data_IF_964605529222
#
_entry.id   IF_964605529222
#
_cell.length_a   1.000
_cell.length_b   1.000
_cell.length_c   1.000
_cell.angle_alpha   90.00
_cell.angle_beta   90.00
_cell.angle_gamma   90.00
#
_symmetry.space_group_name_H-M   'P 1'
#
loop_
_entity.id
_entity.type
_entity.pdbx_description
1 polymer ?
#
# COMPACT_ATOMS: atom_id res chain seq x y z
N UNK A 1 -36.49 45.06 25.66
CA UNK A 1 -37.22 44.89 26.95
C UNK A 1 -37.26 45.89 28.05
N UNK A 2 -37.66 46.45 28.91
CA UNK A 2 -37.69 47.77 29.52
C UNK A 2 -37.24 47.67 30.92
N UNK A 3 -36.82 49.11 31.45
CA UNK A 3 -36.72 49.19 33.02
C UNK A 3 -37.08 50.33 33.33
N UNK A 4 -38.13 50.15 34.29
CA UNK A 4 -38.43 51.77 34.86
C UNK A 4 -37.84 52.34 35.86
N UNK A 5 -37.34 53.45 35.32
CA UNK A 5 -37.20 54.92 36.63
C UNK A 5 -38.12 55.18 37.42
N UNK A 6 -38.55 55.16 38.52
CA UNK A 6 -38.66 56.27 39.67
C UNK A 6 -38.64 57.11 39.64
N UNK A 7 -39.19 58.13 39.52
CA UNK A 7 -39.41 59.69 39.78
C UNK A 7 -39.76 59.92 41.40
N UNK A 8 -38.84 60.32 42.02
CA UNK A 8 -38.97 61.13 43.29
C UNK A 8 -39.36 62.60 43.52
N UNK A 9 -40.97 63.00 43.52
CA UNK A 9 -40.91 64.26 43.63
C UNK A 9 -40.32 64.95 45.15
N UNK A 10 -39.84 66.45 45.37
CA UNK A 10 -39.97 66.80 46.42
C UNK A 10 -40.84 68.10 46.30
N UNK A 11 -41.48 68.21 46.98
CA UNK A 11 -42.02 69.10 47.90
C UNK A 11 -41.38 70.18 48.31
N UNK A 12 -41.57 71.64 47.87
CA UNK A 12 -41.22 72.89 48.50
C UNK A 12 -42.23 73.56 49.43
N UNK A 13 -41.80 73.35 50.26
CA UNK A 13 -42.15 74.09 51.79
C UNK A 13 -41.60 75.43 51.82
N UNK A 14 -42.60 76.85 51.41
CA UNK A 14 -42.27 78.11 51.49
C UNK A 14 -41.86 78.56 53.01
N UNK A 15 -41.13 78.84 53.87
CA UNK A 15 -41.32 79.61 55.50
C UNK A 15 -41.30 80.75 55.21
N UNK A 16 -42.34 81.75 55.44
CA UNK A 16 -41.89 83.54 55.54
C UNK A 16 -41.38 83.42 57.19
N UNK A 17 -40.02 84.25 57.02
CA UNK A 17 -39.78 84.98 58.56
C UNK A 17 -39.86 85.85 58.78
N UNK A 18 -40.88 86.63 59.43
CA UNK A 18 -40.85 88.25 59.89
C UNK A 18 -39.37 88.45 60.20
N UNK A 19 -39.12 89.53 60.10
CA UNK A 19 -37.51 90.04 60.73
C UNK A 19 -38.36 91.00 61.29
N UNK A 20 -37.31 91.12 63.21
CA UNK A 20 -37.44 91.77 63.94
C UNK A 20 -36.35 92.99 63.87
N UNK A 21 -36.73 94.06 64.13
CA UNK A 21 -35.62 95.76 63.74
C UNK A 21 -34.84 95.42 65.24
N UNK A 22 -33.87 95.55 65.46
CA UNK A 22 -33.22 95.75 66.52
C UNK A 22 -31.54 96.96 66.36
N UNK A 23 -32.05 97.85 67.22
CA UNK A 23 -30.98 99.47 67.20
C UNK A 23 -29.75 98.56 67.55
N UNK A 24 -28.75 99.07 66.45
CA UNK A 24 -27.19 98.63 66.76
C UNK A 24 -26.33 99.78 68.07
N UNK A 25 -25.49 98.81 68.75
CA UNK A 25 -24.63 99.12 69.89
C UNK A 25 -23.70 98.49 69.32
N UNK A 26 -22.12 99.66 69.30
CA UNK A 26 -20.87 99.43 68.54
C UNK A 26 -20.51 98.34 69.46
N UNK A 27 -20.66 97.94 70.30
CA UNK A 27 -19.92 96.81 71.33
C UNK A 27 -20.37 95.28 70.65
N UNK A 28 -21.48 95.79 69.25
CA UNK A 28 -21.66 94.14 68.49
C UNK A 28 -21.20 94.12 67.38
N UNK A 29 -20.10 94.84 67.27
CA UNK A 29 -19.16 94.75 66.25
C UNK A 29 -18.07 93.30 66.42
N UNK A 30 -17.14 93.62 67.83
CA UNK A 30 -16.28 92.68 67.83
C UNK A 30 -16.77 91.09 68.40
N UNK A 31 -18.23 91.05 69.22
CA UNK A 31 -19.19 90.09 68.86
C UNK A 31 -19.41 88.91 67.57
N UNK A 32 -19.81 89.96 66.40
CA UNK A 32 -20.04 89.59 65.54
C UNK A 32 -18.64 88.64 64.76
N UNK A 33 -17.52 89.65 65.31
CA UNK A 33 -16.03 89.22 64.24
C UNK A 33 -15.72 87.92 65.26
N UNK A 34 -15.82 86.95 66.24
CA UNK A 34 -15.67 86.24 67.17
C UNK A 34 -16.82 85.22 66.16
N UNK A 35 -17.99 85.49 66.29
CA UNK A 35 -18.72 84.36 66.10
C UNK A 35 -18.70 84.63 64.19
N UNK A 36 -18.22 84.71 63.48
CA UNK A 36 -18.13 84.67 61.98
C UNK A 36 -16.44 83.43 62.18
N UNK A 37 -16.09 83.84 63.03
CA UNK A 37 -14.27 82.80 62.86
C UNK A 37 -14.92 81.80 63.88
N UNK A 38 -15.85 81.82 64.69
CA UNK A 38 -16.10 80.12 64.94
C UNK A 38 -17.32 79.70 63.86
N UNK A 39 -17.79 80.75 62.80
CA UNK A 39 -18.33 79.79 61.90
C UNK A 39 -17.65 79.22 61.10
N UNK A 40 -16.58 80.28 60.71
CA UNK A 40 -15.73 79.57 59.26
C UNK A 40 -14.55 78.10 60.12
N UNK A 41 -14.84 78.03 61.47
CA UNK A 41 -14.05 76.54 62.20
C UNK A 41 -14.61 75.72 61.61
N UNK A 42 -16.13 75.72 62.10
CA UNK A 42 -16.98 74.96 62.29
C UNK A 42 -17.32 74.46 60.38
N UNK A 43 -17.16 75.25 59.49
CA UNK A 43 -17.23 74.72 57.97
C UNK A 43 -15.95 73.99 57.91
N UNK A 44 -14.53 74.68 58.20
CA UNK A 44 -13.90 73.84 57.96
C UNK A 44 -13.65 72.27 58.26
N UNK A 45 -14.05 72.34 59.53
CA UNK A 45 -14.15 70.94 60.44
C UNK A 45 -14.75 69.67 59.44
N UNK A 46 -16.39 70.51 59.33
CA UNK A 46 -16.98 69.70 58.43
C UNK A 46 -16.72 69.13 57.51
N UNK A 47 -15.75 70.11 56.58
CA UNK A 47 -15.33 69.77 55.06
C UNK A 47 -13.87 69.03 55.32
N UNK A 48 -13.34 69.17 56.21
CA UNK A 48 -11.94 67.81 56.96
C UNK A 48 -12.68 66.46 57.02
N UNK A 49 -14.31 66.50 57.65
CA UNK A 49 -14.40 65.29 58.14
C UNK A 49 -15.03 64.36 57.05
N UNK A 50 -15.85 65.32 56.16
CA UNK A 50 -16.09 65.00 54.92
C UNK A 50 -15.22 64.15 54.15
N UNK A 51 -14.62 65.62 53.81
CA UNK A 51 -13.16 64.83 52.74
C UNK A 51 -12.77 63.24 53.21
N UNK A 52 -12.51 62.86 55.01
CA UNK A 52 -11.83 62.03 54.90
C UNK A 52 -13.13 60.74 55.63
N UNK A 53 -14.08 61.00 55.19
CA UNK A 53 -15.68 60.29 54.66
C UNK A 53 -14.82 59.32 53.15
N UNK A 54 -15.11 60.58 52.47
CA UNK A 54 -14.93 60.00 51.00
C UNK A 54 -13.92 59.69 50.55
N UNK A 55 -12.96 59.92 51.52
CA UNK A 55 -11.05 59.11 51.10
C UNK A 55 -11.63 57.57 51.45
N UNK A 56 -12.34 57.09 52.97
CA UNK A 56 -12.14 55.85 53.56
C UNK A 56 -13.43 55.93 52.68
N UNK A 57 -14.13 56.12 51.88
CA UNK A 57 -15.27 55.56 51.00
C UNK A 57 -14.34 55.48 49.44
N UNK A 58 -13.44 55.38 49.41
CA UNK A 58 -12.68 55.75 48.37
C UNK A 58 -13.07 56.46 47.01
N UNK A 59 -13.98 57.42 47.15
CA UNK A 59 -14.57 58.53 46.37
C UNK A 59 -13.78 59.62 46.24
N UNK A 60 -12.61 59.31 45.69
CA UNK A 60 -11.39 60.77 45.46
C UNK A 60 -12.31 62.05 44.55
N UNK A 61 -12.86 62.09 43.62
CA UNK A 61 -13.70 63.33 43.18
C UNK A 61 -13.90 64.26 44.97
N UNK A 62 -15.05 63.34 45.34
CA UNK A 62 -15.77 63.93 46.59
C UNK A 62 -14.84 64.62 47.22
N UNK A 63 -13.83 63.74 47.88
CA UNK A 63 -12.61 64.26 48.89
C UNK A 63 -11.77 65.59 48.02
N UNK A 64 -11.31 65.38 47.00
CA UNK A 64 -10.94 66.20 46.69
C UNK A 64 -11.57 67.79 46.52
N UNK A 65 -12.80 67.53 46.19
CA UNK A 65 -14.12 68.57 46.31
C UNK A 65 -13.98 69.59 47.45
N UNK A 66 -14.33 68.72 48.93
CA UNK A 66 -14.75 68.83 49.96
C UNK A 66 -12.79 69.40 50.89
N UNK A 67 -12.04 68.97 50.87
CA UNK A 67 -10.68 69.22 50.51
C UNK A 67 -10.55 70.85 49.84
N UNK A 68 -11.00 71.06 48.63
CA UNK A 68 -10.75 72.21 47.91
C UNK A 68 -11.72 73.26 49.30
N UNK A 69 -13.22 73.27 49.38
CA UNK A 69 -13.75 73.73 50.29
C UNK A 69 -13.15 74.03 52.14
N UNK A 70 -12.22 73.22 52.81
CA UNK A 70 -11.67 73.20 53.65
C UNK A 70 -10.27 74.20 53.17
N UNK A 71 -9.87 74.29 52.38
CA UNK A 71 -8.68 75.40 51.67
C UNK A 71 -9.13 76.88 51.92
N UNK A 72 -10.36 76.86 51.71
CA UNK A 72 -11.17 78.04 51.77
C UNK A 72 -11.22 79.08 52.89
N UNK A 73 -11.51 78.13 53.54
CA UNK A 73 -12.18 78.19 55.12
C UNK A 73 -10.37 78.05 56.01
N UNK A 74 -9.36 77.80 55.60
CA UNK A 74 -8.27 77.56 56.59
C UNK A 74 -7.51 78.99 56.72
N UNK A 75 -8.02 79.35 57.78
CA UNK A 75 -6.86 80.79 58.72
C UNK A 75 -6.10 80.15 59.83
N UNK A 76 -5.93 79.08 60.29
CA UNK A 76 -5.14 78.88 61.18
C UNK A 76 -3.81 77.96 60.78
N UNK A 77 -2.97 78.27 61.50
CA UNK A 77 -1.52 77.17 61.33
C UNK A 77 -1.98 75.60 61.47
N UNK A 78 -2.70 75.57 62.37
CA UNK A 78 -3.66 73.88 62.63
C UNK A 78 -4.49 73.91 61.56
N UNK A 79 -5.35 74.52 60.97
CA UNK A 79 -6.34 74.05 60.10
C UNK A 79 -5.14 74.06 58.62
N UNK A 80 -3.84 74.44 58.15
CA UNK A 80 -3.46 74.28 57.32
C UNK A 80 -2.86 72.51 57.42
N UNK A 81 -2.33 72.69 58.64
CA UNK A 81 -1.96 70.79 59.23
C UNK A 81 -2.86 70.49 58.76
N UNK A 82 -4.26 70.32 59.24
CA UNK A 82 -4.93 69.36 58.62
C UNK A 82 -5.28 69.09 57.34
N UNK A 83 -5.72 70.26 57.04
CA UNK A 83 -5.41 70.40 55.78
C UNK A 83 -4.18 69.06 54.76
N UNK A 84 -2.81 70.04 54.84
CA UNK A 84 -2.08 68.99 54.56
C UNK A 84 -1.78 67.24 55.13
N UNK A 85 -2.60 67.08 56.09
CA UNK A 85 -2.68 65.26 56.56
C UNK A 85 -3.92 64.90 55.70
N UNK A 86 -4.66 65.67 55.28
CA UNK A 86 -5.96 65.25 54.74
C UNK A 86 -5.51 64.75 53.18
N UNK A 87 -5.05 65.82 52.41
CA UNK A 87 -4.29 66.12 51.25
C UNK A 87 -3.19 64.40 51.22
N UNK A 88 -2.50 64.54 51.93
CA UNK A 88 -1.22 63.09 52.30
C UNK A 88 -2.35 61.89 52.42
N UNK A 89 -3.54 62.11 53.41
CA UNK A 89 -4.33 60.75 53.58
C UNK A 89 -4.69 60.07 52.05
N UNK A 90 -5.62 61.56 51.37
CA UNK A 90 -5.92 60.80 50.01
C UNK A 90 -5.07 60.34 48.72
N UNK A 91 -3.49 60.98 48.71
CA UNK A 91 -2.48 60.65 48.08
C UNK A 91 -2.03 59.47 48.22
N UNK A 92 -2.15 58.75 49.38
CA UNK A 92 -1.73 57.49 50.01
C UNK A 92 -2.38 56.58 49.67
N UNK A 93 -3.99 56.58 50.06
CA UNK A 93 -5.22 56.10 49.84
C UNK A 93 -5.62 55.79 48.12
N UNK A 94 -5.02 57.06 47.40
CA UNK A 94 -4.53 56.56 46.00
C UNK A 94 -3.67 55.83 45.59
N UNK A 95 -2.69 55.92 46.12
CA UNK A 95 -1.28 54.50 46.06
C UNK A 95 -1.30 53.45 46.06
N UNK A 96 -2.56 53.36 47.01
CA UNK A 96 -2.88 52.20 48.05
C UNK A 96 -3.47 51.32 46.59
N UNK A 97 -4.59 51.57 46.20
CA UNK A 97 -6.08 51.47 45.38
C UNK A 97 -4.87 51.38 44.19
N UNK A 98 -4.05 51.73 43.35
CA UNK A 98 -3.28 51.54 42.24
C UNK A 98 -1.99 50.54 42.82
N UNK A 99 -1.54 50.46 43.79
CA UNK A 99 -1.26 48.90 44.09
C UNK A 99 -1.59 47.89 44.31
N UNK A 100 -3.14 47.52 44.58
CA UNK A 100 -3.78 46.71 44.95
C UNK A 100 -4.82 46.26 43.32
N UNK A 101 -4.63 47.30 42.18
CA UNK A 101 -5.42 47.11 40.83
C UNK A 101 -4.25 46.34 40.49
N UNK A 102 -2.76 46.51 40.71
CA UNK A 102 -1.61 46.38 39.99
C UNK A 102 -1.18 44.98 40.07
N UNK A 103 -1.50 44.63 41.32
CA UNK A 103 -1.58 43.19 41.87
C UNK A 103 -2.34 42.14 41.34
N UNK A 104 -3.46 42.51 41.08
CA UNK A 104 -5.25 41.96 40.57
C UNK A 104 -4.74 41.86 39.14
N UNK A 105 -4.45 42.75 38.40
CA UNK A 105 -3.41 42.48 36.96
C UNK A 105 -2.59 42.07 37.24
N UNK A 106 -1.61 41.50 37.77
CA UNK A 106 -0.70 40.98 38.06
C UNK A 106 -0.90 38.68 38.01
N UNK A 107 -1.68 39.03 39.26
CA UNK A 107 -2.53 37.73 39.44
C UNK A 107 -2.99 36.91 38.08
N UNK A 108 -4.13 37.78 37.65
CA UNK A 108 -4.69 37.78 36.50
C UNK A 108 -3.71 36.74 35.35
N UNK A 109 -3.16 37.95 35.20
CA UNK A 109 -1.80 37.34 34.04
C UNK A 109 -1.25 36.05 34.48
N UNK A 110 -0.79 36.06 35.49
CA UNK A 110 -0.19 34.58 36.04
C UNK A 110 -1.17 34.00 36.06
N UNK A 111 -2.32 33.88 36.22
CA UNK A 111 -3.69 32.60 36.07
C UNK A 111 -3.67 32.35 34.78
N UNK A 112 -3.90 33.49 34.12
CA UNK A 112 -3.62 33.38 32.08
C UNK A 112 -2.44 32.15 31.77
N UNK A 113 -1.61 32.63 32.68
CA UNK A 113 -0.01 31.81 32.01
C UNK A 113 0.02 30.48 32.43
N UNK A 114 -0.69 30.46 33.54
CA UNK A 114 -0.53 28.86 34.01
C UNK A 114 -1.55 28.35 33.78
N UNK A 115 -3.30 28.53 32.78
CA UNK A 115 -4.03 27.99 32.20
C UNK A 115 -3.31 27.46 30.90
N UNK A 116 -2.75 28.80 30.34
CA UNK A 116 -2.14 28.59 28.60
C UNK A 116 -0.97 27.18 28.82
N UNK A 117 -0.21 27.17 30.13
CA UNK A 117 1.12 26.53 29.84
C UNK A 117 -0.17 24.71 30.52
N UNK A 118 -0.87 24.70 31.16
CA UNK A 118 -2.04 23.84 31.52
C UNK A 118 -2.27 22.46 29.73
N UNK A 119 -3.08 23.80 29.20
CA UNK A 119 -3.79 23.71 27.72
C UNK A 119 -2.45 23.08 27.27
N UNK A 120 -1.55 23.63 26.74
CA UNK A 120 -0.34 23.32 26.06
C UNK A 120 0.42 22.15 26.17
N UNK A 121 -0.03 21.61 27.61
CA UNK A 121 0.86 20.44 28.80
C UNK A 121 -0.40 19.44 27.47
N UNK A 122 -1.74 19.66 28.08
CA UNK A 122 -2.61 18.87 27.63
C UNK A 122 -2.68 18.76 26.26
N UNK A 123 -2.69 19.60 25.13
CA UNK A 123 -2.56 19.37 23.92
C UNK A 123 -1.08 18.28 23.13
N UNK A 124 -0.20 18.54 24.03
CA UNK A 124 1.27 17.45 23.91
C UNK A 124 0.72 16.25 23.87
N UNK A 125 0.00 16.10 25.15
CA UNK A 125 -0.36 14.31 25.25
C UNK A 125 -1.41 14.38 24.76
N UNK A 126 -2.32 14.79 23.89
CA UNK A 126 -2.96 14.18 23.43
C UNK A 126 -2.62 14.08 21.83
N UNK A 127 -1.58 14.90 21.39
CA UNK A 127 -0.69 14.36 20.25
C UNK A 127 0.14 13.20 20.12
N UNK A 128 0.73 12.78 21.87
CA UNK A 128 1.37 12.16 22.03
C UNK A 128 0.59 10.69 22.35
N UNK A 129 -1.09 10.89 22.28
CA UNK A 129 -1.53 9.72 22.07
C UNK A 129 -1.60 9.68 20.90
N UNK A 130 -2.23 10.28 19.98
CA UNK A 130 -2.79 10.42 18.62
C UNK A 130 -1.28 9.70 17.52
N UNK A 131 -0.76 10.18 18.08
CA UNK A 131 0.82 9.38 17.45
C UNK A 131 0.80 7.81 17.86
N UNK A 132 0.58 7.20 18.76
CA UNK A 132 0.95 6.02 19.47
C UNK A 132 0.11 5.28 18.76
N UNK A 133 -1.55 6.21 18.64
CA UNK A 133 -2.63 4.85 18.21
C UNK A 133 -2.51 4.86 16.43
N UNK A 134 -2.00 6.20 15.95
CA UNK A 134 -1.27 6.12 14.71
C UNK A 134 -0.29 4.71 14.55
N UNK A 135 1.05 4.86 14.93
CA UNK A 135 1.88 3.99 15.02
C UNK A 135 1.40 2.48 15.29
N UNK A 136 0.26 2.23 16.55
CA UNK A 136 -0.32 1.02 16.05
C UNK A 136 -0.97 0.78 15.22
N UNK A 137 -1.82 1.86 14.54
CA UNK A 137 -2.46 1.19 13.26
C UNK A 137 -1.29 1.16 12.46
N UNK A 138 -0.30 1.66 12.07
CA UNK A 138 0.46 1.35 10.84
C UNK A 138 1.36 -0.15 10.96
N UNK A 139 1.61 -0.54 12.42
CA UNK A 139 2.00 -1.98 12.99
C UNK A 139 1.06 -2.81 12.73
N UNK A 140 -0.58 -2.52 12.56
CA UNK A 140 -1.32 -3.75 12.38
C UNK A 140 -1.69 -3.64 10.66
N UNK A 141 -1.61 -2.76 10.00
CA UNK A 141 -1.29 -2.83 8.98
C UNK A 141 -0.54 -3.79 8.13
N UNK A 142 0.62 -2.65 8.86
CA UNK A 142 1.76 -3.79 7.92
C UNK A 142 1.87 -5.22 8.62
N UNK A 143 1.67 -5.82 9.78
CA UNK A 143 0.99 -7.04 9.80
C UNK A 143 0.17 -7.95 8.86
N UNK A 144 -1.27 -7.35 8.60
CA UNK A 144 -1.72 -7.35 7.86
C UNK A 144 -1.57 -7.47 6.27
N UNK A 145 -0.83 -6.83 5.49
CA UNK A 145 -0.09 -7.11 4.44
C UNK A 145 0.66 -8.40 4.45
N UNK A 146 1.47 -8.37 5.90
CA UNK A 146 2.39 -9.39 5.73
C UNK A 146 1.75 -10.70 6.10
N UNK A 147 0.56 -11.11 6.81
CA UNK A 147 -0.39 -12.20 6.47
C UNK A 147 -0.72 -12.44 5.20
N UNK A 148 -1.42 -11.17 4.88
CA UNK A 148 -1.95 -11.66 2.81
C UNK A 148 -0.46 -11.99 2.33
N UNK A 149 0.24 -11.62 2.49
CA UNK A 149 1.28 -12.23 1.52
C UNK A 149 1.96 -13.75 1.53
N UNK A 150 1.50 -14.28 3.06
CA UNK A 150 1.51 -15.40 3.57
C UNK A 150 1.04 -16.44 3.07
N UNK A 151 -0.55 -15.81 3.18
CA UNK A 151 -1.44 -16.91 2.95
C UNK A 151 -1.06 -16.77 0.95
N UNK A 152 -1.21 -15.55 0.27
CA UNK A 152 -0.98 -15.33 -1.40
C UNK A 152 -0.30 -16.39 -1.70
N UNK A 153 1.09 -16.51 -0.55
CA UNK A 153 2.47 -16.97 -1.15
C UNK A 153 1.89 -18.95 -0.27
N UNK A 154 1.37 -19.32 0.15
CA UNK A 154 0.52 -20.33 0.46
C UNK A 154 -0.31 -20.97 -0.30
N UNK A 155 -1.39 -19.85 -1.05
CA UNK A 155 -2.40 -20.29 -1.68
C UNK A 155 -1.65 -20.98 -3.31
N UNK A 156 -0.32 -20.14 -3.73
CA UNK A 156 0.91 -20.05 -4.84
C UNK A 156 0.92 -21.38 -4.67
N UNK A 157 2.05 -21.73 -3.55
CA UNK A 157 2.58 -23.14 -3.28
C UNK A 157 1.37 -24.49 -3.65
N UNK A 158 0.76 -24.03 -2.89
CA UNK A 158 -0.72 -24.97 -3.37
C UNK A 158 -0.85 -25.77 -4.55
N UNK A 159 -1.36 -24.38 -5.52
CA UNK A 159 -1.52 -24.50 -6.72
C UNK A 159 -0.41 -24.98 -7.37
N UNK A 160 1.23 -24.64 -7.51
CA UNK A 160 2.35 -25.50 -7.86
C UNK A 160 2.42 -26.97 -7.71
N UNK A 161 1.95 -27.17 -6.32
CA UNK A 161 2.11 -28.92 -5.46
C UNK A 161 0.89 -29.55 -6.18
N UNK A 162 -0.78 -29.12 -6.60
CA UNK A 162 -1.77 -29.43 -7.30
C UNK A 162 -0.99 -29.62 -8.80
N UNK A 163 -0.41 -28.78 -9.44
CA UNK A 163 0.05 -28.99 -11.15
C UNK A 163 0.98 -29.69 -11.18
N UNK A 164 1.61 -30.13 -10.31
CA UNK A 164 2.80 -31.12 -10.24
C UNK A 164 2.46 -32.59 -9.97
N UNK A 165 1.34 -32.54 -8.88
CA UNK A 165 0.67 -34.15 -8.84
C UNK A 165 -0.44 -34.37 -10.31
N UNK A 166 -0.76 -33.48 -10.99
CA UNK A 166 -1.54 -33.61 -12.06
C UNK A 166 -0.85 -33.69 -13.55
N UNK A 167 0.60 -33.25 -13.22
CA UNK A 167 1.41 -33.57 -14.24
C UNK A 167 2.15 -35.37 -13.78
N UNK A 168 2.63 -35.63 -13.00
CA UNK A 168 2.84 -36.69 -12.43
C UNK A 168 1.81 -38.15 -12.32
N UNK A 169 0.31 -37.53 -12.38
CA UNK A 169 -0.59 -38.33 -12.96
C UNK A 169 -0.80 -38.45 -14.57
N UNK A 170 -0.15 -37.29 -15.16
CA UNK A 170 -0.29 -37.34 -16.92
C UNK A 170 0.80 -38.58 -17.51
N UNK A 171 1.64 -38.26 -16.97
CA UNK A 171 3.48 -39.35 -17.14
C UNK A 171 2.99 -40.75 -16.85
N UNK A 172 2.30 -40.86 -15.59
CA UNK A 172 1.67 -41.73 -15.11
C UNK A 172 1.25 -42.75 -16.59
N UNK A 173 -0.12 -42.19 -16.83
CA UNK A 173 -1.16 -42.37 -18.02
C UNK A 173 -0.10 -42.69 -18.80
N UNK A 174 0.69 -42.00 -19.55
CA UNK A 174 1.60 -41.92 -20.95
C UNK A 174 2.28 -42.95 -20.53
N UNK A 175 3.29 -43.49 -19.67
CA UNK A 175 4.05 -44.85 -19.62
C UNK A 175 3.25 -45.89 -20.08
N UNK A 176 1.95 -45.63 -19.44
CA UNK A 176 0.66 -47.08 -19.27
C UNK A 176 0.33 -47.54 -20.94
N UNK A 177 0.06 -46.16 -21.46
CA UNK A 177 -0.16 -46.19 -22.84
C UNK A 177 1.22 -47.11 -23.63
N UNK A 178 2.11 -46.30 -23.76
CA UNK A 178 3.52 -46.71 -24.32
C UNK A 178 3.71 -48.07 -23.74
N UNK A 179 3.71 -48.66 -22.37
CA UNK A 179 4.04 -50.04 -21.85
C UNK A 179 2.87 -50.68 -23.36
N UNK A 180 1.87 -50.44 -23.15
CA UNK A 180 0.71 -51.28 -24.06
C UNK A 180 0.89 -51.11 -24.97
N UNK A 181 0.90 -50.36 -26.20
CA UNK A 181 1.55 -49.87 -26.96
C UNK A 181 2.51 -50.42 -27.62
N UNK A 182 3.89 -51.01 -26.79
CA UNK A 182 4.93 -51.62 -27.12
C UNK A 182 5.01 -53.60 -26.67
N UNK A 183 3.74 -53.97 -25.83
CA UNK A 183 2.87 -55.12 -25.88
C UNK A 183 2.91 -55.61 -27.27
N UNK A 184 1.89 -54.90 -27.82
CA UNK A 184 0.85 -54.80 -28.72
C UNK A 184 1.98 -54.89 -30.13
N UNK A 185 2.64 -54.09 -30.42
CA UNK A 185 3.68 -54.14 -31.17
C UNK A 185 4.54 -55.76 -31.53
N UNK A 186 5.60 -56.06 -30.25
CA UNK A 186 5.81 -57.29 -30.08
C UNK A 186 4.68 -58.23 -30.32
N UNK A 187 3.60 -58.05 -30.12
CA UNK A 187 2.96 -59.33 -30.32
C UNK A 187 2.52 -59.51 -31.66
N UNK A 188 2.38 -58.42 -32.08
CA UNK A 188 2.72 -58.42 -33.92
C UNK A 188 3.73 -58.95 -34.59
N UNK A 189 4.72 -58.86 -34.07
CA UNK A 189 5.87 -58.98 -34.91
C UNK A 189 6.30 -60.66 -34.56
N UNK A 190 5.76 -61.07 -32.91
CA UNK A 190 5.88 -62.31 -32.71
C UNK A 190 5.18 -63.15 -33.63
N UNK A 191 3.85 -62.37 -33.87
CA UNK A 191 2.93 -63.63 -34.72
C UNK A 191 3.47 -63.44 -36.52
N UNK A 192 3.90 -62.05 -36.81
CA UNK A 192 4.82 -62.26 -38.51
C UNK A 192 5.82 -63.25 -38.25
N UNK A 193 6.83 -63.83 -37.14
CA UNK A 193 7.70 -64.27 -37.05
C UNK A 193 6.94 -65.73 -37.38
N UNK A 194 6.20 -65.93 -35.92
CA UNK A 194 5.46 -67.62 -36.54
C UNK A 194 4.65 -67.77 -37.86
N UNK A 195 4.20 -66.70 -38.31
CA UNK A 195 3.62 -66.74 -39.65
C UNK A 195 4.55 -67.59 -40.63
N UNK A 196 5.91 -66.74 -40.66
CA UNK A 196 7.00 -66.92 -42.00
C UNK A 196 8.03 -68.13 -41.59
N UNK A 197 8.00 -68.99 -40.32
CA UNK A 197 8.08 -70.18 -39.76
C UNK A 197 7.47 -71.10 -40.15
N UNK A 198 5.60 -70.60 -40.21
CA UNK A 198 4.86 -72.03 -41.21
C UNK A 198 5.10 -72.00 -42.30
N UNK A 199 4.90 -70.57 -43.04
CA UNK A 199 5.34 -70.44 -44.73
C UNK A 199 6.66 -71.26 -44.65
N UNK A 200 7.74 -71.31 -43.86
CA UNK A 200 8.55 -72.09 -44.22
C UNK A 200 8.83 -73.27 -44.17
N UNK A 201 8.09 -74.26 -43.04
CA UNK A 201 7.88 -75.55 -42.87
C UNK A 201 6.69 -75.99 -43.90
N UNK A 202 6.27 -74.91 -44.64
CA UNK A 202 4.94 -75.40 -45.87
C UNK A 202 6.17 -76.04 -46.66
N UNK A 203 6.81 -75.32 -46.76
CA UNK A 203 7.61 -75.21 -47.86
C UNK A 203 8.54 -76.41 -48.11
N UNK A 204 9.07 -76.93 -47.20
CA UNK A 204 9.89 -78.19 -47.15
C UNK A 204 9.25 -79.11 -46.83
N UNK A 205 8.00 -78.95 -46.43
CA UNK A 205 6.74 -80.16 -46.64
C UNK A 205 6.53 -80.49 -48.13
N UNK A 206 6.04 -79.22 -48.65
CA UNK A 206 6.16 -79.77 -50.28
C UNK A 206 7.39 -79.65 -50.91
N UNK A 207 8.45 -79.42 -50.52
CA UNK A 207 9.73 -79.83 -51.15
C UNK A 207 10.12 -81.57 -50.85
N UNK A 208 10.09 -82.22 -49.55
CA UNK A 208 10.11 -83.46 -49.10
C UNK A 208 8.83 -83.97 -49.91
N UNK A 209 7.58 -83.64 -50.11
CA UNK A 209 6.73 -84.31 -50.44
C UNK A 209 7.58 -84.76 -52.36
N UNK A 210 7.13 -83.37 -52.73
CA UNK A 210 8.61 -83.56 -54.22
C UNK A 210 9.40 -84.48 -54.00
N UNK A 211 10.19 -84.83 -53.72
CA UNK A 211 11.72 -85.76 -53.57
C UNK A 211 10.96 -87.03 -52.96
N UNK A 212 9.82 -87.13 -52.20
CA UNK A 212 8.94 -88.42 -52.07
C UNK A 212 8.27 -88.97 -53.43
N UNK A 213 7.60 -88.05 -53.95
CA UNK A 213 6.91 -88.94 -55.54
C UNK A 213 8.02 -88.81 -56.40
N UNK A 214 9.29 -87.85 -56.51
CA UNK A 214 10.48 -88.33 -57.75
C UNK A 214 10.90 -89.67 -57.62
N UNK A 215 10.97 -89.51 -55.73
CA UNK A 215 11.93 -91.20 -55.26
C UNK A 215 10.92 -92.78 -56.02
N UNK A 216 9.63 -92.62 -55.74
CA UNK A 216 8.69 -93.32 -56.18
C UNK A 216 8.53 -93.41 -57.78
N UNK A 217 8.36 -92.16 -58.50
CA UNK A 217 8.44 -92.64 -59.77
C UNK A 217 10.18 -93.00 -60.40
N UNK A 218 11.02 -92.84 -59.17
CA UNK A 218 12.36 -93.85 -59.78
C UNK A 218 12.60 -94.73 -59.57
N UNK A 219 11.61 -95.52 -59.13
CA UNK A 219 11.62 -96.39 -58.04
C UNK A 219 10.69 -97.61 -59.20
N UNK A 220 9.14 -96.87 -59.85
CA UNK A 220 8.71 -97.48 -60.43
C UNK A 220 9.01 -97.83 -62.14
N UNK A 221 10.42 -96.80 -62.89
CA UNK A 221 10.93 -96.72 -63.78
C UNK A 221 11.94 -98.20 -63.86
N UNK A 222 12.70 -97.75 -62.49
CA UNK A 222 13.86 -99.21 -62.12
C UNK A 222 13.21 -100.73 -62.06
N UNK A 223 11.86 -100.78 -61.90
CA UNK A 223 11.06 -101.84 -61.55
C UNK A 223 10.28 -102.02 -62.96
N UNK A 224 9.74 -101.06 -63.55
CA UNK A 224 9.49 -101.60 -65.32
C UNK A 224 10.92 -102.15 -65.95
N UNK A 225 12.15 -101.59 -65.88
CA UNK A 225 13.34 -101.76 -66.40
C UNK A 225 13.92 -102.81 -66.03
N UNK A 226 13.59 -103.34 -64.47
CA UNK A 226 14.38 -105.44 -63.62
C UNK A 226 12.91 -106.08 -64.69
N UNK A 227 11.72 -105.54 -65.26
CA UNK A 227 10.76 -106.42 -65.89
C UNK A 227 10.58 -106.71 -66.86
N UNK A 228 11.52 -105.83 -67.53
CA UNK A 228 11.93 -106.04 -69.23
C UNK A 228 12.90 -106.41 -69.26
N UNK A 229 13.91 -106.58 -68.15
CA UNK A 229 15.43 -107.02 -68.38
C UNK A 229 15.27 -108.89 -67.80
N UNK A 230 14.33 -109.12 -67.13
CA UNK A 230 14.05 -110.25 -66.37
C UNK A 230 13.21 -111.01 -67.89
N UNK A 231 12.52 -110.19 -68.21
CA UNK A 231 11.97 -110.76 -69.75
C UNK A 231 13.31 -111.10 -70.36
N UNK A 232 13.57 -110.11 -70.74
CA UNK A 232 14.98 -110.45 -71.54
C UNK A 232 16.30 -111.83 -71.09
N UNK A 233 16.49 -111.85 -69.71
CA UNK A 233 16.90 -113.01 -69.19
C UNK A 233 16.29 -114.34 -69.07
N UNK A 234 15.25 -114.59 -69.51
CA UNK A 234 14.33 -115.51 -69.37
C UNK A 234 15.31 -116.20 -70.61
N UNK A 235 15.76 -115.90 -71.90
CA UNK A 235 15.70 -116.52 -73.08
C UNK A 235 17.85 -116.43 -73.01
N UNK A 236 18.56 -116.82 -72.03
CA UNK A 236 19.55 -117.55 -72.23
C UNK A 236 20.32 -117.69 -70.94
N UNK A 237 19.77 -118.84 -70.45
CA UNK A 237 21.00 -119.71 -69.57
C UNK A 237 22.40 -120.19 -70.40
N UNK A 238 23.85 -119.62 -70.28
CA UNK A 238 24.31 -120.95 -69.26
C UNK A 238 25.35 -120.71 -68.12
N UNK A 239 25.82 -121.76 -67.35
CA UNK A 239 26.38 -122.37 -66.68
C UNK A 239 27.58 -121.77 -65.79
N UNK A 240 27.57 -122.20 -64.29
CA UNK A 240 28.47 -121.39 -63.22
C UNK A 240 30.10 -121.91 -63.51
N UNK A 241 31.02 -121.28 -63.26
CA UNK A 241 31.93 -121.64 -62.37
C UNK A 241 32.12 -120.86 -60.71
N UNK A 242 32.69 -122.00 -59.61
CA UNK A 242 32.91 -122.12 -58.20
C UNK A 242 34.32 -120.95 -57.92
N UNK A 243 33.71 -120.66 -56.75
CA UNK A 243 34.85 -120.30 -55.52
C UNK A 243 35.63 -119.03 -55.65
N UNK A 244 36.06 -118.09 -54.49
CA UNK A 244 36.57 -118.37 -53.06
C UNK A 244 36.14 -117.06 -52.01
N UNK A 245 36.49 -117.22 -50.64
CA UNK A 245 35.64 -116.18 -49.83
C UNK A 245 37.66 -115.53 -49.11
N UNK A 246 37.55 -114.03 -49.51
CA UNK A 246 37.79 -113.16 -48.71
C UNK A 246 37.19 -112.48 -47.32
N UNK A 247 37.95 -112.91 -46.06
CA UNK A 247 37.96 -112.27 -44.87
C UNK A 247 38.83 -110.99 -45.00
N UNK A 248 38.13 -109.82 -44.70
CA UNK A 248 38.58 -108.75 -44.64
C UNK A 248 38.23 -108.30 -42.82
N UNK A 249 38.54 -108.02 -42.04
CA UNK A 249 38.90 -107.58 -40.46
C UNK A 249 38.44 -105.97 -40.61
N UNK A 250 37.75 -105.74 -39.40
CA UNK A 250 37.30 -104.52 -38.84
C UNK A 250 38.36 -103.63 -38.10
N UNK A 251 38.53 -102.29 -38.40
CA UNK A 251 38.84 -101.60 -37.73
C UNK A 251 37.98 -100.37 -36.76
N UNK A 252 38.41 -100.87 -35.77
CA UNK A 252 37.14 -100.26 -33.95
C UNK A 252 38.42 -99.06 -34.41
N UNK A 253 37.97 -97.97 -34.86
CA UNK A 253 38.18 -96.58 -34.69
C UNK A 253 37.51 -95.81 -33.34
N UNK A 254 37.74 -96.07 -32.10
CA UNK A 254 37.46 -95.46 -30.96
C UNK A 254 38.37 -94.38 -31.11
N UNK A 255 37.54 -93.00 -30.90
CA UNK A 255 38.44 -91.81 -30.76
C UNK A 255 37.98 -91.81 -29.71
N UNK A 256 38.38 -91.84 -28.60
CA UNK A 256 37.88 -91.28 -26.88
C UNK A 256 38.07 -89.57 -27.42
N UNK A 257 37.03 -88.89 -26.73
CA UNK A 257 37.53 -87.48 -26.61
C UNK A 257 38.25 -87.57 -24.80
N UNK A 258 38.82 -86.43 -24.61
CA UNK A 258 39.27 -86.20 -23.28
C UNK A 258 38.16 -85.94 -21.95
N UNK A 259 38.03 -86.21 -21.15
CA UNK A 259 37.58 -85.93 -19.72
C UNK A 259 37.46 -84.43 -19.89
N UNK A 260 35.63 -83.83 -19.84
CA UNK A 260 35.61 -82.95 -19.76
C UNK A 260 34.22 -81.89 -20.68
N UNK A 261 34.04 -82.56 -21.90
CA UNK A 261 33.13 -82.13 -22.86
C UNK A 261 32.23 -82.52 -22.73
N UNK A 262 30.96 -82.33 -22.46
CA UNK A 262 29.60 -82.56 -23.01
C UNK A 262 29.34 -81.99 -23.46
N UNK A 263 28.62 -83.36 -25.04
CA UNK A 263 27.88 -82.85 -26.23
C UNK A 263 26.44 -82.23 -25.90
N UNK A 264 26.67 -81.11 -26.40
CA UNK A 264 25.54 -80.03 -26.27
C UNK A 264 24.56 -80.77 -27.67
N UNK A 265 23.40 -81.37 -26.46
CA UNK A 265 21.89 -81.77 -27.59
C UNK A 265 21.27 -80.26 -27.69
N UNK A 266 21.27 -80.28 -29.34
CA UNK A 266 20.53 -79.78 -30.31
C UNK A 266 20.03 -80.66 -31.24
N UNK A 267 18.49 -80.72 -30.52
CA UNK A 267 16.98 -81.39 -31.56
C UNK A 267 17.55 -80.89 -32.63
N UNK A 268 17.75 -81.83 -33.82
CA UNK A 268 17.13 -81.92 -35.43
C UNK A 268 18.55 -82.37 -36.22
N UNK A 269 18.43 -83.61 -36.59
CA UNK A 269 19.14 -83.85 -37.07
C UNK A 269 19.83 -83.63 -39.05
N UNK A 270 20.55 -82.88 -39.18
CA UNK A 270 20.55 -81.76 -40.50
C UNK A 270 22.48 -82.68 -40.60
N UNK A 271 23.28 -83.93 -41.13
CA UNK A 271 24.31 -83.64 -42.01
C UNK A 271 24.94 -82.74 -42.66
N UNK A 272 25.31 -81.48 -42.13
CA UNK A 272 25.47 -80.35 -43.53
C UNK A 272 27.17 -80.84 -43.14
N UNK A 273 28.04 -81.25 -44.42
CA UNK A 273 29.54 -81.46 -45.28
C UNK A 273 29.48 -80.19 -45.38
N UNK A 274 30.35 -79.14 -44.72
CA UNK A 274 31.02 -78.51 -44.74
C UNK A 274 33.06 -78.66 -44.67
N UNK A 275 33.50 -77.61 -45.98
CA UNK A 275 34.67 -77.96 -46.17
C UNK A 275 35.77 -76.99 -45.27
N UNK A 276 37.34 -77.33 -45.46
CA UNK A 276 37.81 -77.28 -44.18
C UNK A 276 38.68 -76.04 -44.20
N UNK A 277 37.81 -74.81 -43.32
CA UNK A 277 38.38 -73.72 -42.97
C UNK A 277 38.00 -73.36 -41.40
N UNK A 278 38.59 -73.75 -40.33
CA UNK A 278 38.48 -73.65 -38.78
C UNK A 278 39.27 -72.43 -38.98
N UNK A 279 38.16 -71.00 -38.10
CA UNK A 279 38.60 -69.95 -37.30
C UNK A 279 38.16 -69.69 -36.05
N UNK A 280 38.90 -69.80 -35.11
CA UNK A 280 38.49 -69.82 -33.56
C UNK A 280 38.22 -68.09 -33.30
N UNK A 281 37.19 -67.75 -32.59
CA UNK A 281 36.45 -66.99 -32.39
C UNK A 281 36.83 -67.10 -30.75
N UNK A 282 37.20 -65.70 -29.81
CA UNK A 282 37.91 -65.90 -28.71
C UNK A 282 36.52 -64.92 -27.86
N UNK A 283 35.71 -65.79 -27.04
CA UNK A 283 35.10 -64.55 -26.12
C UNK A 283 36.06 -64.74 -24.57
N UNK A 284 35.59 -63.64 -24.20
CA UNK A 284 35.96 -63.57 -22.96
C UNK A 284 34.76 -63.31 -22.08
N UNK A 285 34.19 -64.01 -21.20
CA UNK A 285 32.85 -63.90 -20.04
C UNK A 285 33.54 -64.03 -18.80
N UNK A 286 32.99 -62.97 -17.84
CA UNK A 286 33.13 -63.32 -16.56
C UNK A 286 34.19 -62.61 -15.54
N UNK A 287 33.43 -61.33 -14.66
CA UNK A 287 33.34 -61.47 -12.85
C UNK A 287 31.96 -60.68 -13.00
N UNK A 288 30.65 -61.33 -12.54
CA UNK A 288 30.56 -61.75 -11.10
C UNK A 288 30.81 -60.25 -9.93
N UNK A 289 30.03 -59.44 -9.63
CA UNK A 289 29.07 -59.60 -8.43
C UNK A 289 29.31 -59.99 -6.68
N UNK A 290 28.63 -59.13 -6.54
CA UNK A 290 28.69 -59.08 -5.13
C UNK A 290 28.26 -57.37 -4.33
N UNK A 291 27.44 -56.48 -3.76
CA UNK A 291 26.46 -57.82 -2.78
C UNK A 291 25.65 -56.53 -1.77
N UNK A 292 24.89 -56.79 -1.39
CA UNK A 292 23.88 -56.33 -0.85
C UNK A 292 24.31 -55.15 1.01
N UNK A 293 23.51 -54.28 0.98
CA UNK A 293 23.32 -53.69 2.47
C UNK A 293 23.24 -52.57 3.19
N UNK A 294 22.13 -52.11 3.20
CA UNK A 294 22.33 -50.84 4.43
C UNK A 294 22.98 -49.88 4.87
N UNK A 295 22.23 -48.73 5.23
CA UNK A 295 22.20 -48.12 6.28
C UNK A 295 22.59 -46.67 6.65
N UNK A 296 21.68 -45.59 6.69
CA UNK A 296 21.41 -44.66 7.55
C UNK A 296 21.92 -43.17 7.42
N UNK A 297 20.98 -42.44 7.88
CA UNK A 297 20.90 -40.61 7.82
C UNK A 297 21.92 -40.16 8.86
N UNK A 298 22.54 -39.01 8.45
CA UNK A 298 22.13 -37.62 9.24
C UNK A 298 22.74 -36.38 7.94
N UNK A 299 21.69 -35.62 8.05
CA UNK A 299 22.13 -34.08 8.78
C UNK A 299 23.47 -33.39 9.16
N UNK A 300 23.80 -32.46 8.77
CA UNK A 300 23.91 -31.02 8.94
C UNK A 300 24.20 -30.09 7.61
N UNK A 301 23.53 -29.32 7.56
CA UNK A 301 23.72 -27.92 8.59
C UNK A 301 25.27 -27.34 8.80
N UNK A 302 25.70 -26.06 7.84
CA UNK A 302 26.50 -25.40 7.68
C UNK A 302 26.47 -24.37 7.04
N UNK A 303 25.99 -22.81 7.62
CA UNK A 303 26.22 -21.66 7.34
C UNK A 303 27.35 -21.08 7.83
N UNK A 304 28.17 -19.92 7.80
CA UNK A 304 28.08 -18.91 8.39
C UNK A 304 28.33 -17.95 7.15
N UNK A 305 27.73 -16.52 7.51
CA UNK A 305 28.00 -15.33 8.36
C UNK A 305 29.13 -14.80 8.26
N UNK A 306 28.92 -13.63 8.33
CA UNK A 306 29.67 -12.67 8.99
C UNK A 306 30.73 -11.84 7.87
N UNK A 307 31.16 -10.42 7.42
CA UNK A 307 30.87 -9.49 8.24
C UNK A 307 31.43 -8.08 7.41
N UNK A 308 31.38 -6.73 7.81
CA UNK A 308 31.81 -6.09 7.46
C UNK A 308 32.50 -4.60 6.41
N UNK A 309 31.97 -3.45 6.17
CA UNK A 309 32.73 -2.76 7.06
C UNK A 309 31.68 -1.38 6.84
N UNK A 310 31.82 -0.72 7.64
CA UNK A 310 31.53 0.71 8.32
C UNK A 310 32.76 1.63 7.65
N UNK A 311 32.72 2.53 6.83
CA UNK A 311 33.79 3.50 7.11
C UNK A 311 32.83 5.13 6.84
N UNK A 312 32.95 5.65 8.20
CA UNK A 312 32.92 7.18 8.14
C UNK A 312 34.21 8.23 7.75
N UNK A 313 34.19 9.43 7.61
CA UNK A 313 35.10 10.11 7.81
C UNK A 313 35.91 10.85 6.01
N UNK A 314 36.32 11.93 5.68
CA UNK A 314 36.49 12.89 6.20
C UNK A 314 36.20 14.36 5.18
N UNK A 315 36.37 15.36 5.90
CA UNK A 315 36.66 17.02 5.27
C UNK A 315 37.43 17.13 4.81
N UNK A 316 37.42 17.53 3.41
CA UNK A 316 38.58 18.49 3.31
C UNK A 316 37.98 19.78 1.96
N UNK A 317 38.20 20.76 2.56
CA UNK A 317 38.04 22.10 2.19
C UNK A 317 39.03 22.29 1.05
N UNK A 318 38.85 22.61 -0.18
CA UNK A 318 39.61 23.18 -1.04
C UNK A 318 38.81 24.46 -1.59
N UNK A 319 39.48 25.69 -1.12
CA UNK A 319 39.00 26.73 -1.95
C UNK A 319 39.74 27.34 -3.45
N UNK A 320 38.85 27.45 -4.35
CA UNK A 320 39.29 27.40 -5.56
C UNK A 320 38.34 28.35 -6.56
N UNK A 321 39.25 29.40 -7.24
CA UNK A 321 38.89 30.07 -7.74
C UNK A 321 37.29 30.19 -8.51
N UNK A 322 36.96 31.26 -8.59
CA UNK A 322 35.79 31.82 -9.78
C UNK A 322 35.94 31.20 -11.19
N UNK A 323 36.01 30.36 -11.68
CA UNK A 323 36.05 30.06 -13.10
C UNK A 323 34.85 30.25 -13.55
N UNK A 324 34.49 31.23 -14.85
CA UNK A 324 33.37 31.35 -15.18
C UNK A 324 33.74 30.27 -16.61
N UNK A 325 32.83 29.15 -16.09
CA UNK A 325 32.23 28.11 -17.06
C UNK A 325 30.83 28.56 -17.05
N UNK A 326 30.85 29.10 -18.77
CA UNK A 326 29.42 29.40 -19.37
C UNK A 326 28.53 27.50 -19.02
N UNK A 327 27.66 27.33 -18.29
CA UNK A 327 27.32 26.00 -17.82
C UNK A 327 26.01 26.02 -19.16
N UNK A 328 26.23 26.13 -20.35
CA UNK A 328 24.88 25.05 -21.25
C UNK A 328 23.98 24.56 -20.06
N UNK A 329 23.15 25.34 -19.74
CA UNK A 329 22.05 25.19 -19.23
C UNK A 329 21.22 23.69 -19.66
N UNK A 330 21.27 22.84 -19.36
CA UNK A 330 20.80 21.66 -19.49
C UNK A 330 19.64 21.34 -19.03
N UNK A 331 18.72 21.69 -20.58
CA UNK A 331 17.07 21.59 -19.97
C UNK A 331 17.14 20.03 -19.38
N UNK A 332 16.78 19.94 -18.17
CA UNK A 332 15.94 18.88 -17.71
C UNK A 332 14.68 18.55 -18.42
N UNK A 333 15.07 17.43 -19.70
CA UNK A 333 13.73 16.93 -19.93
C UNK A 333 13.07 16.51 -19.24
N UNK A 334 11.41 17.24 -19.71
CA UNK A 334 10.33 17.50 -19.15
C UNK A 334 9.64 16.15 -18.76
N UNK A 335 9.82 15.25 -17.93
CA UNK A 335 8.83 14.58 -17.42
C UNK A 335 7.48 14.89 -17.06
N UNK A 336 6.52 14.03 -17.98
CA UNK A 336 5.13 14.28 -18.08
C UNK A 336 4.29 13.06 -16.81
N UNK A 337 3.71 13.77 -16.05
CA UNK A 337 2.86 12.44 -15.30
C UNK A 337 1.59 12.54 -15.96
N UNK A 338 0.58 11.26 -15.44
CA UNK A 338 -0.59 10.78 -16.04
C UNK A 338 -1.75 11.48 -16.35
N UNK A 339 -2.31 11.56 -17.24
CA UNK A 339 -3.02 12.36 -17.87
C UNK A 339 -5.01 12.25 -16.30
N UNK A 340 -4.60 13.44 -15.85
CA UNK A 340 -5.60 14.44 -15.32
C UNK A 340 -6.64 14.47 -15.97
N UNK A 341 -8.29 14.50 -15.60
CA UNK A 341 -9.44 15.17 -16.23
C UNK A 341 -9.82 16.47 -15.50
N UNK A 342 -10.58 17.01 -16.04
CA UNK A 342 -11.19 18.66 -16.04
C UNK A 342 -11.70 18.57 -14.48
N UNK A 343 -11.57 19.78 -13.60
CA UNK A 343 -11.88 19.81 -12.69
C UNK A 343 -13.83 20.55 -12.94
N UNK A 344 -14.58 20.29 -12.82
CA UNK A 344 -16.01 20.95 -12.65
C UNK A 344 -16.44 21.37 -11.23
N UNK A 345 -17.39 22.82 -11.72
CA UNK A 345 -18.33 23.00 -10.82
C UNK A 345 -19.51 23.34 -10.98
N UNK A 346 -20.49 23.37 -9.90
CA UNK A 346 -21.75 23.39 -10.31
C UNK A 346 -22.54 24.75 -9.30
N UNK A 347 -23.49 25.83 -10.05
CA UNK A 347 -23.47 27.10 -9.32
C UNK A 347 -24.98 27.34 -9.63
N UNK A 348 -25.80 27.81 -8.56
CA UNK A 348 -27.18 28.23 -8.86
C UNK A 348 -26.64 29.70 -8.63
N UNK A 349 -27.98 30.17 -9.14
CA UNK A 349 -28.46 31.44 -8.46
C UNK A 349 -29.97 30.89 -7.80
N UNK A 350 -29.89 31.53 -5.93
CA UNK A 350 -30.74 31.26 -5.30
C UNK A 350 -31.57 32.49 -5.31
N UNK A 351 -33.06 31.58 -5.79
CA UNK A 351 -34.35 32.57 -6.00
C UNK A 351 -34.49 33.61 -4.91
N UNK A 352 -34.56 33.37 -3.92
CA UNK A 352 -34.62 33.55 -2.65
C UNK A 352 -33.77 35.04 -2.18
N UNK A 353 -32.85 34.78 -1.80
CA UNK A 353 -31.77 35.79 -1.34
C UNK A 353 -30.71 36.78 -2.91
N UNK A 354 -30.82 35.88 -3.95
CA UNK A 354 -30.51 36.38 -5.40
C UNK A 354 -28.58 36.03 -5.35
N UNK A 355 -28.31 35.35 -4.19
CA UNK A 355 -27.00 35.22 -3.85
C UNK A 355 -26.76 33.27 -4.82
N UNK A 356 -25.23 33.71 -4.93
CA UNK A 356 -24.57 32.40 -5.59
C UNK A 356 -24.71 31.09 -4.78
N UNK A 357 -24.90 29.89 -4.93
CA UNK A 357 -24.36 28.73 -4.43
C UNK A 357 -23.70 28.03 -5.39
N UNK A 358 -22.56 27.26 -4.68
CA UNK A 358 -21.22 26.58 -5.78
C UNK A 358 -21.18 25.61 -5.06
N UNK A 359 -21.16 24.38 -5.83
CA UNK A 359 -20.27 23.00 -5.54
C UNK A 359 -19.30 23.02 -6.60
N UNK A 360 -18.03 22.98 -5.45
CA UNK A 360 -16.94 22.83 -6.67
C UNK A 360 -15.70 21.42 -6.25
N UNK A 361 -14.63 22.14 -6.62
CA UNK A 361 -13.46 21.30 -6.52
C UNK A 361 -13.02 20.76 -5.77
N UNK A 362 -12.45 21.54 -4.34
CA UNK A 362 -12.80 21.64 -2.92
C UNK A 362 -13.58 20.97 -2.20
N UNK A 363 -13.55 19.85 -1.83
CA UNK A 363 -14.17 19.54 -0.50
C UNK A 363 -16.07 19.39 -0.25
N UNK A 364 -16.65 18.57 0.03
CA UNK A 364 -18.21 18.59 0.52
C UNK A 364 -18.82 19.76 0.88
N UNK A 365 -17.62 21.20 0.46
CA UNK A 365 -18.62 21.93 1.55
C UNK A 365 -19.72 22.87 -0.05
N UNK A 366 -20.71 23.00 0.31
CA UNK A 366 -21.74 24.03 -0.40
C UNK A 366 -21.02 25.44 -0.33
N UNK A 367 -20.46 26.20 -0.83
CA UNK A 367 -20.04 27.50 -0.38
C UNK A 367 -21.70 28.35 -1.17
N UNK A 368 -22.16 29.18 0.07
CA UNK A 368 -23.73 29.61 0.08
C UNK A 368 -23.34 31.16 0.07
N UNK A 369 -24.01 31.91 -0.37
CA UNK A 369 -24.07 33.46 -0.14
C UNK A 369 -23.10 34.45 -1.05
N UNK A 370 -22.97 34.17 -1.30
CA UNK A 370 -21.83 34.65 -2.73
C UNK A 370 -22.44 35.64 -3.67
N UNK A 371 -22.32 37.01 -3.36
CA UNK A 371 -22.86 38.29 -3.86
C UNK A 371 -22.75 38.37 -5.85
N UNK A 372 -21.78 37.32 -6.37
CA UNK A 372 -21.18 37.16 -7.57
C UNK A 372 -21.11 35.94 -8.10
N UNK A 373 -21.09 35.36 -9.51
CA UNK A 373 -21.29 34.02 -10.12
C UNK A 373 -19.26 33.90 -9.71
N UNK A 374 -18.51 34.81 -10.43
CA UNK A 374 -16.83 34.72 -10.31
C UNK A 374 -16.39 34.54 -8.56
N UNK A 375 -17.01 35.32 -7.84
CA UNK A 375 -16.77 35.57 -6.64
C UNK A 375 -16.97 33.65 -6.14
N UNK A 376 -17.74 33.22 -6.13
CA UNK A 376 -18.55 31.68 -5.92
C UNK A 376 -17.55 30.96 -6.63
N UNK A 377 -17.31 31.30 -7.61
CA UNK A 377 -16.12 30.17 -8.29
C UNK A 377 -14.88 30.45 -8.18
N UNK A 378 -14.38 31.22 -8.01
CA UNK A 378 -13.17 31.87 -7.12
C UNK A 378 -12.60 31.20 -5.85
N UNK A 379 -13.55 30.77 -5.32
CA UNK A 379 -13.93 30.55 -3.88
C UNK A 379 -13.55 28.44 -4.19
N UNK A 380 -14.27 28.07 -5.33
CA UNK A 380 -14.57 26.77 -5.45
C UNK A 380 -12.75 26.68 -6.60
N UNK A 381 -11.58 27.42 -6.73
CA UNK A 381 -10.68 27.35 -7.33
C UNK A 381 -11.02 27.19 -8.73
N UNK A 382 -11.81 27.46 -9.31
CA UNK A 382 -12.86 27.56 -10.74
C UNK A 382 -12.56 28.96 -11.02
N UNK A 383 -11.97 30.07 -11.00
CA UNK A 383 -11.54 31.48 -11.09
C UNK A 383 -11.55 31.85 -12.96
N UNK A 384 -12.58 31.83 -13.70
CA UNK A 384 -13.04 32.28 -14.93
C UNK A 384 -13.42 30.85 -15.39
N UNK A 385 -14.01 29.96 -14.84
CA UNK A 385 -14.89 28.93 -14.84
C UNK A 385 -15.83 29.17 -16.39
N UNK A 386 -15.61 28.10 -17.15
CA UNK A 386 -16.68 28.72 -18.60
C UNK A 386 -18.26 27.76 -18.27
N UNK A 387 -19.02 28.40 -19.06
CA UNK A 387 -20.31 27.83 -19.04
C UNK A 387 -20.10 26.34 -19.55
N UNK A 388 -20.66 25.55 -18.80
CA UNK A 388 -20.91 24.02 -19.90
C UNK A 388 -22.67 23.65 -20.06
N UNK A 389 -22.87 23.32 -21.03
CA UNK A 389 -24.74 22.45 -20.68
C UNK A 389 -24.68 21.27 -20.14
N UNK A 390 -25.36 20.64 -19.77
CA UNK A 390 -25.69 19.72 -18.93
C UNK A 390 -25.76 19.46 -17.77
N UNK A 391 -25.86 21.08 -17.09
CA UNK A 391 -25.99 20.99 -15.32
C UNK A 391 -26.59 19.87 -14.72
N UNK A 392 -26.99 19.37 -13.44
CA UNK A 392 -28.13 18.33 -12.51
C UNK A 392 -29.05 19.51 -12.29
N UNK A 393 -30.20 18.40 -11.99
CA UNK A 393 -31.24 19.33 -11.15
C UNK A 393 -30.85 18.07 -9.83
N UNK A 394 -30.64 19.22 -8.64
CA UNK A 394 -30.85 18.62 -7.39
C UNK A 394 -32.02 19.28 -6.90
N UNK A 395 -32.77 18.32 -5.88
CA UNK A 395 -33.72 18.55 -5.55
C UNK A 395 -34.73 19.33 -6.08
N UNK A 396 -34.81 19.14 -7.10
CA UNK A 396 -36.19 19.42 -8.10
C UNK A 396 -35.57 21.09 -8.74
N UNK A 397 -34.22 21.58 -8.71
CA UNK A 397 -33.51 22.75 -9.11
C UNK A 397 -32.60 22.30 -10.19
N UNK A 398 -32.59 23.20 -11.09
CA UNK A 398 -31.80 23.08 -12.03
C UNK A 398 -30.35 23.71 -11.92
N UNK A 399 -29.31 23.46 -11.98
CA UNK A 399 -27.94 23.64 -11.86
C UNK A 399 -26.64 24.23 -12.84
N UNK A 400 -26.41 25.26 -12.77
CA UNK A 400 -25.31 25.37 -14.01
C UNK A 400 -24.10 24.71 -13.56
N UNK A 401 -23.36 24.09 -14.79
CA UNK A 401 -21.73 23.88 -14.90
C UNK A 401 -21.24 24.35 -15.55
N UNK A 402 -20.12 24.43 -14.81
CA UNK A 402 -18.87 25.32 -15.21
C UNK A 402 -17.57 24.76 -15.33
N UNK A 403 -16.53 24.18 -16.56
CA UNK A 403 -15.43 23.71 -16.56
C UNK A 403 -14.23 24.92 -15.82
N UNK A 404 -13.49 24.53 -15.15
CA UNK A 404 -12.73 25.27 -14.26
C UNK A 404 -11.44 25.85 -14.86
N UNK A 405 -10.92 24.72 -16.36
CA UNK A 405 -9.71 25.24 -16.81
C UNK A 405 -8.35 24.70 -16.32
N UNK A 406 -8.86 23.73 -15.59
CA UNK A 406 -7.54 23.16 -14.60
C UNK A 406 -7.80 21.77 -14.90
N UNK A 407 -6.99 20.93 -14.13
CA UNK A 407 -7.12 19.18 -13.81
C UNK A 407 -8.07 19.35 -12.46
N UNK A 408 -8.33 18.23 -12.07
CA UNK A 408 -9.03 17.51 -10.70
C UNK A 408 -7.59 17.40 -9.66
N UNK A 409 -7.28 18.01 -8.82
CA UNK A 409 -6.26 18.02 -7.76
C UNK A 409 -5.93 17.02 -6.83
N UNK A 410 -5.62 16.85 -6.12
CA UNK A 410 -5.16 15.61 -5.06
C UNK A 410 -6.09 16.32 -3.79
N UNK A 411 -7.43 15.41 -3.47
CA UNK A 411 -8.22 15.82 -2.81
C UNK A 411 -9.36 16.82 -3.34
N UNK A 412 -9.03 16.98 -4.67
CA UNK A 412 -10.27 17.89 -5.19
C UNK A 412 -11.67 16.35 -5.36
N UNK A 413 -12.88 16.77 -5.09
CA UNK A 413 -14.06 15.81 -5.27
C UNK A 413 -14.40 15.83 -6.65
N UNK A 414 -14.93 14.92 -7.75
CA UNK A 414 -15.30 14.39 -8.84
C UNK A 414 -16.57 15.13 -8.75
N UNK A 415 -17.18 16.37 -8.95
CA UNK A 415 -18.75 17.09 -8.67
C UNK A 415 -19.22 16.21 -9.73
N UNK A 416 -18.84 15.78 -11.12
CA UNK A 416 -19.51 15.21 -12.17
C UNK A 416 -19.81 14.16 -11.75
N UNK A 417 -18.81 12.89 -11.31
CA UNK A 417 -18.80 12.16 -11.18
C UNK A 417 -20.48 11.56 -9.96
N UNK A 418 -19.99 12.53 -9.14
CA UNK A 418 -21.50 12.58 -7.79
C UNK A 418 -22.67 12.81 -8.55
N UNK A 419 -23.26 13.28 -9.55
CA UNK A 419 -23.87 14.23 -9.67
C UNK A 419 -24.19 13.36 -11.37
N UNK A 420 -23.36 12.85 -12.15
CA UNK A 420 -23.45 12.11 -12.85
C UNK A 420 -24.07 13.38 -14.27
N UNK A 421 -22.95 13.80 -14.27
CA UNK A 421 -22.82 14.86 -15.40
C UNK A 421 -22.40 14.55 -16.60
N UNK A 422 -23.40 14.44 -17.62
CA UNK A 422 -22.87 14.19 -18.73
C UNK A 422 -21.85 15.74 -19.87
N UNK A 423 -21.14 15.96 -18.69
CA UNK A 423 -20.61 17.24 -20.07
C UNK A 423 -19.03 16.66 -20.82
N UNK A 424 -18.87 17.21 -21.57
CA UNK A 424 -17.80 17.09 -22.25
C UNK A 424 -16.29 17.11 -21.64
N UNK A 425 -15.48 16.40 -21.00
CA UNK A 425 -14.22 16.91 -20.00
C UNK A 425 -13.06 16.81 -20.69
N UNK A 426 -11.83 18.15 -20.56
CA UNK A 426 -10.91 18.05 -20.89
C UNK A 426 -10.43 17.62 -20.41
N UNK A 427 -8.78 16.90 -20.82
CA UNK A 427 -7.76 16.24 -20.21
C UNK A 427 -6.62 17.26 -20.14
N UNK A 428 -6.13 16.95 -18.77
CA UNK A 428 -4.89 18.00 -18.60
C UNK A 428 -3.61 16.98 -17.99
N UNK A 429 -2.37 17.52 -18.57
CA UNK A 429 -0.82 16.72 -18.52
C UNK A 429 -0.10 17.60 -17.27
N UNK A 430 0.40 17.23 -16.42
CA UNK A 430 1.53 18.12 -15.09
C UNK A 430 2.69 17.13 -15.49
N UNK A 431 3.76 18.02 -14.99
CA UNK A 431 5.49 17.63 -15.38
C UNK A 431 5.39 17.35 -13.61
N UNK A 432 6.22 16.15 -13.62
CA UNK A 432 6.23 15.13 -12.56
C UNK A 432 7.41 15.88 -12.21
N UNK A 433 6.90 16.37 -10.76
CA UNK A 433 7.71 16.39 -9.45
C UNK A 433 7.12 18.58 -9.39
N UNK A 434 6.37 18.57 -10.25
CA UNK A 434 6.01 20.64 -9.84
C UNK A 434 4.55 19.71 -8.24
N UNK A 435 4.72 20.58 -7.31
CA UNK A 435 4.18 20.37 -6.08
C UNK A 435 3.38 21.63 -5.46
N UNK A 436 2.91 22.17 -6.60
CA UNK A 436 2.10 23.48 -5.75
C UNK A 436 0.52 23.02 -5.40
N UNK A 437 0.05 22.31 -6.01
CA UNK A 437 -1.39 22.41 -5.64
C UNK A 437 -2.37 21.05 -6.30
N UNK A 438 -1.28 20.05 -7.40
CA UNK A 438 -1.84 19.10 -7.81
C UNK A 438 -2.68 19.97 -9.40
N UNK A 439 -2.90 20.97 -9.66
CA UNK A 439 -3.60 21.39 -10.46
C UNK A 439 -2.84 21.88 -11.43
N UNK A 440 -3.13 21.22 -12.51
CA UNK A 440 -2.50 21.58 -14.03
C UNK A 440 -3.35 22.40 -14.84
N UNK A 441 -2.29 22.79 -15.50
CA UNK A 441 -3.10 23.95 -17.03
C UNK A 441 -3.19 23.37 -18.01
N UNK A 442 -2.07 22.80 -18.25
CA UNK A 442 -1.62 22.26 -19.93
C UNK A 442 -2.65 21.39 -20.44
N UNK A 443 -3.40 21.80 -21.32
CA UNK A 443 -3.97 20.69 -22.14
C UNK A 443 -3.57 19.79 -22.79
N UNK A 444 -3.90 18.66 -22.56
CA UNK A 444 -3.84 16.86 -23.38
C UNK A 444 -4.12 17.18 -24.76
N UNK A 445 -3.46 17.66 -25.55
CA UNK A 445 -4.08 17.40 -26.91
C UNK A 445 -4.26 15.73 -27.67
N UNK A 446 -4.09 14.61 -26.97
CA UNK A 446 -3.72 13.95 -27.65
C UNK A 446 -2.44 12.59 -27.97
N UNK A 447 -1.71 13.94 -27.92
CA UNK A 447 -0.08 13.62 -28.31
C UNK A 447 0.76 13.91 -27.18
N UNK A 448 0.86 12.43 -26.98
CA UNK A 448 2.28 11.90 -25.83
C UNK A 448 3.35 12.48 -25.79
N UNK A 449 4.02 13.10 -26.91
CA UNK A 449 5.21 13.64 -27.57
C UNK A 449 5.54 15.04 -27.76
N UNK A 450 5.53 16.24 -26.28
CA UNK A 450 5.90 17.26 -26.37
C UNK A 450 7.37 17.88 -25.34
#
# INVERSE_FOLDING_TARGET
MGKYFPAAAIATAAIIFAAPVFPATSTNLMDMMDQFDRLDKQDFQAAIDKANACTRARNFPCSTSELAKAAKAANSGQDKNALLAGQKNLENEKQQLANEIRRAEEERQAQVRRVEQETRAQVRRDEEREARIWREEQLARANEDRQSTREYNAAIGAQILQGAAENAALLNKIDRQTNAAIRNSNRVLAAQAAERDRARAEREDREANRRRDAERERAARAEAERSSARARTAESQPELPKYQPQVVTIPSGRQTCPPGSSPARQANGVHVTIPPTAYCVKDPQNAAANGTALRQTTTNNSTPTNDDRLVASTHKAEMSAPSSSNSKKQEKKIEWGPVQLEAIAICRQSAKSGKWECNGALDNQTIVDEPTLESALSRQHCSGGTWAAGGPTIKGVQWDAYRCGHSLGAGDYDVAKKHGLITARRSYICPKNQPSDGRCTTFYDGQDKR
#
